data_IF_675957584573
#
_entry.id   IF_675957584573
#
_cell.length_a   1.000
_cell.length_b   1.000
_cell.length_c   1.000
_cell.angle_alpha   90.00
_cell.angle_beta   90.00
_cell.angle_gamma   90.00
#
_symmetry.space_group_name_H-M   'P 1'
#
loop_
_entity.id
_entity.type
_entity.pdbx_description
1 polymer ?
#
# COMPACT_ATOMS: atom_id res chain seq x y z
N UNK A 1 -17.05 -9.32 3.80
CA UNK A 1 -17.05 -10.26 4.80
C UNK A 1 -17.17 -12.05 4.80
N UNK A 2 -18.24 -12.77 4.06
CA UNK A 2 -17.81 -13.41 3.33
C UNK A 2 -16.39 -14.05 3.16
N UNK A 3 -15.59 -13.36 2.43
CA UNK A 3 -14.44 -14.22 2.10
C UNK A 3 -13.22 -14.21 3.08
N UNK A 4 -13.51 -13.00 4.31
CA UNK A 4 -12.93 -13.11 4.97
C UNK A 4 -12.95 -14.67 6.38
N UNK A 5 -14.24 -15.03 5.95
CA UNK A 5 -14.77 -16.19 7.39
C UNK A 5 -14.53 -16.84 6.39
N UNK A 6 -14.88 -17.23 5.45
CA UNK A 6 -14.31 -18.68 4.54
C UNK A 6 -12.79 -18.97 4.51
N UNK A 7 -12.13 -17.84 4.74
CA UNK A 7 -10.92 -17.96 4.68
C UNK A 7 -10.37 -18.38 6.10
N UNK A 8 -10.70 -18.22 7.58
CA UNK A 8 -10.54 -18.54 8.37
C UNK A 8 -10.94 -19.44 8.59
N UNK A 9 -12.16 -20.50 8.04
CA UNK A 9 -12.81 -21.83 7.97
C UNK A 9 -11.54 -22.42 7.29
N UNK A 10 -11.30 -22.22 6.28
CA UNK A 10 -10.58 -22.87 5.74
C UNK A 10 -8.87 -23.21 6.19
N UNK A 11 -8.72 -21.93 6.70
CA UNK A 11 -7.07 -22.33 7.95
C UNK A 11 -7.44 -23.40 9.15
N UNK A 12 -8.54 -22.99 9.50
CA UNK A 12 -8.90 -24.06 10.88
C UNK A 12 -10.11 -25.01 10.42
N UNK A 13 -9.16 -25.18 9.18
CA UNK A 13 -10.33 -26.83 8.54
C UNK A 13 -11.38 -27.22 9.11
N UNK A 14 -12.48 -26.16 9.52
CA UNK A 14 -13.67 -26.48 9.97
C UNK A 14 -14.53 -27.06 9.00
N UNK A 15 -15.82 -28.03 9.49
CA UNK A 15 -16.35 -28.32 8.61
C UNK A 15 -17.80 -27.63 7.95
N UNK A 16 -18.56 -27.60 7.19
CA UNK A 16 -19.51 -26.55 6.79
C UNK A 16 -20.65 -26.28 7.87
N UNK A 17 -20.86 -27.30 8.98
CA UNK A 17 -21.92 -26.87 9.56
C UNK A 17 -20.92 -26.47 10.93
N UNK A 18 -19.88 -25.95 11.26
CA UNK A 18 -19.12 -25.21 11.88
C UNK A 18 -18.90 -24.19 11.53
N UNK A 19 -18.71 -23.88 9.94
CA UNK A 19 -18.36 -22.80 9.26
C UNK A 19 -20.09 -21.88 9.19
N UNK A 20 -21.23 -22.71 9.21
CA UNK A 20 -22.58 -22.07 9.81
C UNK A 20 -22.42 -21.50 11.05
N UNK A 21 -22.43 -22.74 11.89
CA UNK A 21 -22.25 -21.69 13.39
C UNK A 21 -21.40 -19.94 13.71
N UNK A 22 -20.39 -20.15 12.98
CA UNK A 22 -19.35 -19.15 12.79
C UNK A 22 -20.29 -17.90 12.22
N UNK A 23 -20.83 -18.21 11.23
CA UNK A 23 -21.85 -17.37 10.73
C UNK A 23 -22.67 -16.37 11.59
N UNK A 24 -23.55 -17.86 12.22
CA UNK A 24 -24.39 -17.33 13.15
C UNK A 24 -24.18 -15.88 14.39
N UNK A 25 -22.81 -16.88 14.57
CA UNK A 25 -22.52 -16.38 16.06
C UNK A 25 -21.72 -14.88 15.80
N UNK A 26 -21.44 -14.80 14.42
CA UNK A 26 -20.59 -13.49 14.00
C UNK A 26 -21.72 -12.42 12.84
N UNK A 27 -21.18 -13.14 11.37
CA UNK A 27 -22.07 -12.17 10.79
C UNK A 27 -23.73 -11.88 10.94
N UNK A 28 -24.36 -13.22 11.41
CA UNK A 28 -25.52 -12.66 11.43
C UNK A 28 -26.43 -12.28 12.49
N UNK A 29 -25.50 -12.66 13.59
CA UNK A 29 -25.46 -11.63 15.12
C UNK A 29 -25.13 -10.12 14.76
N UNK A 30 -24.46 -9.31 14.20
CA UNK A 30 -24.15 -8.34 13.67
C UNK A 30 -24.75 -7.44 12.62
N UNK A 31 -25.59 -8.18 11.46
CA UNK A 31 -26.48 -7.98 10.72
C UNK A 31 -28.04 -7.41 11.21
N UNK A 32 -27.98 -8.63 12.30
CA UNK A 32 -29.31 -8.13 12.71
C UNK A 32 -29.65 -7.00 13.78
N UNK A 33 -28.69 -6.54 13.90
CA UNK A 33 -28.30 -5.39 15.10
C UNK A 33 -28.47 -3.91 14.18
N UNK A 34 -27.75 -4.39 13.24
CA UNK A 34 -27.83 -3.20 11.89
C UNK A 34 -27.54 -3.64 10.41
N UNK A 35 -28.81 -3.68 9.14
CA UNK A 35 -28.67 -4.27 7.77
C UNK A 35 -27.25 -3.28 7.08
N UNK A 36 -25.75 -4.39 6.60
CA UNK A 36 -25.09 -3.37 6.65
C UNK A 36 -24.00 -3.24 6.86
N UNK A 37 -23.52 -3.45 9.06
CA UNK A 37 -22.98 -2.51 9.73
C UNK A 37 -22.32 -3.51 9.64
N UNK A 38 -21.76 -5.13 9.64
CA UNK A 38 -21.37 -6.23 9.81
C UNK A 38 -19.88 -5.76 9.14
N UNK A 39 -19.70 -5.18 7.99
CA UNK A 39 -18.71 -4.32 7.58
C UNK A 39 -18.40 -3.23 8.44
N UNK A 40 -18.98 -2.49 8.75
CA UNK A 40 -18.81 -1.11 9.39
C UNK A 40 -18.01 -1.72 11.28
N UNK A 41 -19.07 -2.64 11.49
CA UNK A 41 -18.38 -2.93 12.90
C UNK A 41 -16.99 -4.07 12.92
N UNK A 42 -16.80 -5.03 11.49
CA UNK A 42 -15.38 -5.38 11.33
C UNK A 42 -14.44 -4.23 11.00
N UNK A 43 -14.92 -2.81 10.67
CA UNK A 43 -13.79 -1.81 10.73
C UNK A 43 -13.11 -1.54 11.95
N UNK A 44 -14.41 -0.98 13.21
CA UNK A 44 -14.33 -0.63 14.78
C UNK A 44 -13.64 -1.33 15.08
N UNK A 45 -13.92 -3.14 15.14
CA UNK A 45 -13.00 -3.95 15.31
C UNK A 45 -11.52 -4.32 15.81
N UNK A 46 -11.06 -3.66 14.21
CA UNK A 46 -9.62 -3.32 14.26
C UNK A 46 -9.02 -2.58 14.87
N UNK A 47 -10.04 -1.05 15.76
CA UNK A 47 -9.67 -0.22 16.57
C UNK A 47 -9.92 -0.52 18.23
N UNK A 48 -11.06 -1.02 18.15
CA UNK A 48 -11.70 -1.66 19.70
C UNK A 48 -12.27 -3.20 19.86
N UNK A 49 -10.90 -4.14 19.91
CA UNK A 49 -11.46 -5.16 20.14
C UNK A 49 -12.49 -6.23 20.86
N UNK A 50 -12.88 -5.60 21.60
CA UNK A 50 -13.86 -5.59 22.76
C UNK A 50 -15.05 -5.73 22.11
N UNK A 51 -15.62 -5.06 20.99
CA UNK A 51 -17.03 -5.63 20.23
C UNK A 51 -16.56 -7.10 19.74
N UNK A 52 -15.91 -7.58 19.63
CA UNK A 52 -15.70 -9.24 19.22
C UNK A 52 -15.63 -10.17 20.51
N UNK A 53 -15.58 -9.38 21.43
CA UNK A 53 -15.92 -10.32 23.02
C UNK A 53 -17.22 -10.75 23.15
N UNK A 54 -18.34 -10.22 22.60
CA UNK A 54 -19.43 -10.08 22.53
C UNK A 54 -20.15 -11.42 22.42
N UNK A 55 -19.18 -12.07 21.31
CA UNK A 55 -19.50 -13.15 20.24
C UNK A 55 -19.20 -14.28 21.17
N UNK A 56 -18.19 -14.82 22.43
CA UNK A 56 -17.70 -15.97 23.21
C UNK A 56 -17.39 -16.74 21.83
N UNK A 57 -16.43 -16.45 20.92
CA UNK A 57 -15.56 -16.99 19.77
C UNK A 57 -14.34 -17.43 20.66
N UNK A 58 -13.95 -18.70 20.29
CA UNK A 58 -12.94 -19.44 20.50
C UNK A 58 -11.87 -18.51 20.12
N UNK A 59 -10.35 -18.38 21.21
CA UNK A 59 -9.62 -17.04 21.28
C UNK A 59 -8.74 -17.80 19.94
N UNK A 60 -8.40 -18.50 19.43
CA UNK A 60 -7.68 -19.37 18.26
C UNK A 60 -8.69 -17.92 17.12
N UNK A 61 -9.94 -18.50 16.95
CA UNK A 61 -10.69 -18.31 16.08
C UNK A 61 -10.83 -16.48 15.92
N UNK A 62 -10.67 -15.91 17.06
CA UNK A 62 -10.19 -14.41 17.28
C UNK A 62 -9.05 -13.78 16.96
N UNK A 63 -8.57 -14.23 17.37
CA UNK A 63 -6.52 -13.77 16.84
C UNK A 63 -6.55 -14.32 15.07
N UNK A 64 -6.81 -14.79 14.62
CA UNK A 64 -6.87 -15.31 13.67
C UNK A 64 -8.06 -14.56 12.15
N UNK A 65 -8.97 -14.38 12.51
CA UNK A 65 -10.01 -13.04 12.20
C UNK A 65 -9.49 -11.81 12.36
N UNK A 66 -8.79 -11.47 13.58
CA UNK A 66 -8.36 -9.77 13.84
C UNK A 66 -7.16 -9.76 12.74
N UNK A 67 -6.52 -10.85 12.80
CA UNK A 67 -4.85 -10.99 11.93
C UNK A 67 -5.62 -10.67 10.18
N UNK A 68 -6.78 -11.07 10.15
CA UNK A 68 -6.91 -11.17 8.61
C UNK A 68 -7.92 -9.70 8.64
N UNK A 69 -8.85 -9.05 9.17
CA UNK A 69 -8.99 -8.31 9.28
C UNK A 69 -8.09 -6.88 9.24
N UNK A 70 -7.02 -7.26 10.09
CA UNK A 70 -5.86 -6.04 10.35
C UNK A 70 -5.41 -6.19 8.37
N UNK A 71 -4.79 -7.38 8.45
CA UNK A 71 -4.41 -7.54 6.71
C UNK A 71 -5.02 -6.90 5.84
N UNK A 72 -6.43 -7.08 5.34
CA UNK A 72 -7.49 -6.79 4.70
C UNK A 72 -7.66 -5.02 4.97
N UNK A 73 -8.01 -5.11 5.62
CA UNK A 73 -8.49 -2.96 6.20
C UNK A 73 -7.71 -2.24 6.51
N UNK A 74 -6.84 -2.89 6.89
CA UNK A 74 -5.63 -1.47 7.98
C UNK A 74 -4.99 -0.82 5.90
N UNK A 75 -4.77 0.06 5.55
CA UNK A 75 -4.10 0.60 4.47
C UNK A 75 -3.00 0.01 4.39
N UNK A 76 -2.72 -1.01 3.71
CA UNK A 76 -1.45 -1.38 3.61
C UNK A 76 -0.44 -0.72 3.08
N UNK A 77 1.25 -0.49 3.51
CA UNK A 77 2.06 0.41 3.47
C UNK A 77 1.88 0.06 1.70
N UNK A 78 1.42 1.19 0.95
CA UNK A 78 1.86 0.85 -0.42
C UNK A 78 3.49 1.55 -1.24
N UNK A 79 3.90 0.43 -1.64
CA UNK A 79 5.14 0.86 -2.39
C UNK A 79 4.98 1.41 -3.67
N UNK A 80 5.05 2.80 -3.77
CA UNK A 80 4.98 3.92 -4.83
C UNK A 80 6.28 3.98 -5.70
N UNK A 81 6.11 3.51 -6.70
CA UNK A 81 7.15 3.65 -7.79
C UNK A 81 7.32 4.56 -8.69
N UNK A 82 7.96 5.51 -8.80
CA UNK A 82 7.91 6.24 -10.38
C UNK A 82 9.16 6.51 -11.26
N UNK A 83 9.37 6.42 -12.63
CA UNK A 83 10.13 5.86 -13.35
C UNK A 83 10.18 7.25 -13.84
N UNK A 84 11.64 8.27 -13.49
CA UNK A 84 12.29 9.21 -14.72
C UNK A 84 13.65 9.05 -15.43
N UNK A 85 13.73 9.77 -16.52
CA UNK A 85 14.26 9.62 -17.54
C UNK A 85 15.26 11.25 -16.91
N UNK A 86 16.93 10.77 -16.77
CA UNK A 86 17.51 11.73 -16.32
C UNK A 86 18.51 12.01 -17.17
N UNK A 87 18.88 12.96 -18.28
CA UNK A 87 19.81 13.24 -19.13
C UNK A 87 20.38 14.31 -19.11
N UNK A 88 22.01 14.98 -18.83
CA UNK A 88 22.88 15.82 -18.96
C UNK A 88 23.67 16.04 -19.49
N UNK A 89 23.90 16.55 -20.55
CA UNK A 89 24.96 16.74 -21.89
C UNK A 89 25.82 17.94 -21.88
N UNK A 90 25.96 18.35 -20.51
CA UNK A 90 27.32 19.26 -20.02
C UNK A 90 28.52 18.29 -19.84
N UNK A 91 29.46 18.78 -19.49
CA UNK A 91 31.08 18.45 -19.55
C UNK A 91 30.87 17.85 -18.03
N UNK A 92 29.66 18.28 -16.86
CA UNK A 92 29.60 17.91 -15.41
C UNK A 92 28.46 17.74 -15.08
N UNK A 93 27.89 16.66 -16.22
CA UNK A 93 26.42 16.19 -16.20
C UNK A 93 26.22 15.09 -15.52
N UNK A 94 27.54 13.91 -14.97
CA UNK A 94 26.99 12.79 -13.70
C UNK A 94 27.24 13.67 -12.61
N UNK A 95 27.76 14.64 -12.13
CA UNK A 95 27.62 15.21 -11.01
C UNK A 95 26.93 16.04 -10.83
N UNK A 96 26.23 16.64 -11.61
CA UNK A 96 24.89 17.44 -11.55
C UNK A 96 23.62 16.38 -11.44
N UNK A 97 23.98 15.52 -11.87
CA UNK A 97 22.46 14.43 -11.73
C UNK A 97 22.86 13.30 -10.25
N UNK A 98 23.80 13.23 -9.94
CA UNK A 98 24.55 12.75 -8.28
C UNK A 98 24.04 13.41 -7.83
N UNK A 99 24.11 14.95 -7.34
CA UNK A 99 23.75 16.07 -6.50
C UNK A 99 22.26 16.14 -6.75
N UNK A 100 21.81 16.30 -7.69
CA UNK A 100 20.18 16.09 -8.29
C UNK A 100 19.49 15.22 -7.36
N UNK A 101 19.82 13.73 -7.37
CA UNK A 101 19.11 12.43 -6.95
C UNK A 101 19.44 12.39 -5.40
N UNK A 102 20.57 13.10 -4.61
CA UNK A 102 21.06 13.50 -3.50
C UNK A 102 20.15 14.49 -2.60
N UNK A 103 19.80 15.04 -3.34
CA UNK A 103 18.71 16.56 -3.16
C UNK A 103 17.32 15.78 -2.80
N UNK A 104 17.21 14.74 -3.78
CA UNK A 104 15.75 13.78 -3.59
C UNK A 104 15.79 13.20 -2.64
N UNK A 105 17.19 12.15 -2.97
CA UNK A 105 17.12 11.38 -1.03
C UNK A 105 16.67 12.11 0.02
N UNK A 106 17.12 13.46 0.28
CA UNK A 106 17.67 14.26 1.50
C UNK A 106 16.34 14.66 2.11
N UNK A 107 14.95 14.63 0.62
CA UNK A 107 13.58 15.27 1.19
C UNK A 107 12.82 14.10 1.76
N UNK A 108 13.20 12.74 1.78
CA UNK A 108 12.91 11.79 2.57
C UNK A 108 12.50 11.89 3.81
N UNK A 109 11.43 12.16 4.63
CA UNK A 109 11.60 11.91 5.97
C UNK A 109 11.46 10.05 6.83
N UNK A 110 12.10 9.95 7.67
CA UNK A 110 12.33 8.94 8.29
C UNK A 110 11.27 8.33 8.36
N UNK A 111 10.12 8.27 8.46
CA UNK A 111 9.18 7.51 8.14
C UNK A 111 8.64 7.24 6.64
N UNK A 112 8.95 7.89 5.46
CA UNK A 112 8.99 7.57 3.79
C UNK A 112 10.50 7.47 3.78
N UNK A 113 11.04 6.71 3.38
CA UNK A 113 12.36 6.53 3.22
C UNK A 113 12.42 6.34 1.33
N UNK A 114 13.06 7.55 0.58
CA UNK A 114 13.55 7.87 -0.86
C UNK A 114 14.27 6.52 -1.56
N UNK A 115 14.30 5.92 -2.10
CA UNK A 115 15.49 4.58 -2.81
C UNK A 115 15.01 5.06 -3.98
N UNK A 116 16.66 5.70 -4.53
CA UNK A 116 16.41 5.89 -6.31
C UNK A 116 17.98 4.46 -6.48
N UNK A 117 16.90 3.46 -7.95
CA UNK A 117 17.85 2.60 -8.25
C UNK A 117 18.02 3.02 -9.73
N UNK A 118 19.23 2.94 -10.42
CA UNK A 118 19.45 2.54 -11.60
C UNK A 118 18.63 1.61 -12.21
N UNK A 119 18.09 1.85 -13.48
CA UNK A 119 17.53 0.52 -14.27
C UNK A 119 18.50 0.06 -15.28
N UNK A 120 18.54 1.93 -15.95
CA UNK A 120 19.51 1.83 -17.61
C UNK A 120 19.66 3.09 -17.63
N UNK A 121 20.88 3.45 -18.02
CA UNK A 121 21.11 4.73 -18.88
C UNK A 121 20.32 5.04 -19.66
N UNK A 122 19.29 6.10 -19.63
CA UNK A 122 19.41 7.36 -19.17
C UNK A 122 17.44 7.31 -17.51
N UNK A 123 17.62 5.69 -17.66
CA UNK A 123 16.36 5.37 -16.22
C UNK A 123 16.58 5.27 -15.17
N UNK A 124 15.86 5.94 -14.42
CA UNK A 124 16.27 5.91 -12.71
C UNK A 124 14.90 5.57 -12.10
N UNK A 125 14.64 4.93 -11.14
CA UNK A 125 13.19 4.19 -10.72
C UNK A 125 13.15 4.75 -9.42
N UNK A 126 12.42 5.79 -8.79
CA UNK A 126 12.29 6.03 -7.53
C UNK A 126 11.33 5.17 -6.64
N UNK A 127 11.39 4.46 -5.66
CA UNK A 127 10.95 3.94 -4.91
C UNK A 127 10.75 4.45 -3.85
N UNK A 128 8.99 4.57 -2.79
CA UNK A 128 9.00 5.12 -1.70
C UNK A 128 8.30 4.31 -1.08
N UNK A 129 8.04 3.69 -0.14
CA UNK A 129 7.53 3.06 1.04
C UNK A 129 6.82 4.08 1.90
N UNK A 130 5.00 3.76 1.84
CA UNK A 130 4.39 5.27 2.63
C UNK A 130 2.75 4.54 3.20
N UNK A 131 2.40 4.90 3.94
CA UNK A 131 1.29 4.39 4.69
C UNK A 131 -0.23 4.86 4.42
N UNK A 132 -0.02 6.34 3.77
CA UNK A 132 -0.54 7.25 3.46
C UNK A 132 -0.02 7.20 2.11
N UNK A 133 -1.16 7.14 0.98
CA UNK A 133 -1.31 7.08 -0.34
C UNK A 133 -1.44 8.78 -1.28
N UNK A 134 -1.78 9.70 -0.28
CA UNK A 134 -2.15 10.96 -0.39
C UNK A 134 -0.66 11.72 0.16
N UNK A 135 -0.57 11.12 0.62
CA UNK A 135 0.65 12.18 1.32
C UNK A 135 1.78 11.70 0.56
N UNK A 136 1.93 10.33 0.62
CA UNK A 136 3.28 9.71 -0.77
C UNK A 136 3.53 10.47 -2.13
N UNK A 137 2.03 10.69 -2.45
CA UNK A 137 2.03 10.83 -3.98
C UNK A 137 2.79 12.61 -4.34
N UNK A 138 2.42 13.39 -3.19
CA UNK A 138 2.62 14.88 -2.47
C UNK A 138 4.30 15.16 -2.50
N UNK A 139 4.50 14.17 -1.07
CA UNK A 139 6.06 14.00 -0.91
C UNK A 139 7.15 13.92 -2.30
N UNK A 140 6.29 12.73 -3.16
CA UNK A 140 7.33 12.54 -4.19
C UNK A 140 7.35 13.48 -5.50
N UNK A 141 5.58 14.05 -5.55
CA UNK A 141 5.93 15.34 -6.31
C UNK A 141 6.75 16.21 -6.07
N UNK A 142 7.29 16.66 -4.47
CA UNK A 142 7.68 17.77 -4.03
C UNK A 142 9.32 17.67 -4.45
N UNK A 143 9.70 16.16 -4.50
CA UNK A 143 11.17 15.59 -4.47
C UNK A 143 11.33 15.34 -6.14
N UNK A 144 10.57 15.00 -6.83
CA UNK A 144 10.63 15.79 -8.49
C UNK A 144 11.07 16.98 -9.07
N UNK A 145 10.37 17.80 -7.91
CA UNK A 145 10.23 19.35 -8.75
C UNK A 145 12.06 19.51 -8.25
N UNK A 146 12.16 19.00 -7.07
CA UNK A 146 13.79 19.48 -6.59
C UNK A 146 14.76 19.17 -7.50
N UNK A 147 14.41 18.11 -7.95
CA UNK A 147 15.54 16.84 -8.75
C UNK A 147 15.06 17.74 -10.18
N UNK A 148 14.37 18.35 -10.73
CA UNK A 148 13.77 18.94 -12.14
C UNK A 148 14.69 20.36 -11.85
N UNK A 149 14.21 20.79 -10.86
CA UNK A 149 14.92 22.70 -10.79
C UNK A 149 16.69 22.56 -10.68
N UNK A 150 17.23 21.40 -9.71
CA UNK A 150 18.34 21.25 -10.14
C UNK A 150 19.20 20.88 -11.17
N UNK A 151 18.62 19.31 -12.22
CA UNK A 151 18.82 19.26 -13.66
C UNK A 151 18.64 20.19 -14.77
N UNK A 152 17.72 21.32 -14.53
CA UNK A 152 17.53 21.97 -15.15
C UNK A 152 18.37 23.90 -14.88
N UNK A 153 18.82 23.94 -13.96
CA UNK A 153 20.04 24.89 -13.63
C UNK A 153 21.23 24.11 -14.34
N UNK A 154 21.42 22.84 -14.32
CA UNK A 154 22.50 22.26 -14.61
C UNK A 154 22.96 21.97 -16.41
N UNK A 155 21.63 22.59 -16.99
CA UNK A 155 21.19 22.42 -18.35
C UNK A 155 20.73 20.75 -19.02
N UNK A 156 20.36 19.70 -17.96
CA UNK A 156 19.90 18.75 -18.37
C UNK A 156 18.40 18.57 -18.75
N UNK A 157 17.97 17.86 -19.25
CA UNK A 157 16.97 17.24 -19.88
C UNK A 157 16.06 16.31 -18.89
N UNK A 158 15.11 16.23 -18.17
CA UNK A 158 14.39 15.79 -17.59
C UNK A 158 12.92 15.10 -18.29
N UNK A 159 12.51 13.80 -17.74
CA UNK A 159 11.00 14.01 -18.44
C UNK A 159 10.81 12.30 -17.31
N UNK A 160 9.51 12.67 -17.71
CA UNK A 160 8.91 11.59 -16.37
C UNK A 160 8.20 10.45 -17.19
N UNK A 161 8.85 9.07 -17.39
CA UNK A 161 8.42 8.45 -17.99
C UNK A 161 7.40 7.32 -17.86
N UNK A 162 7.07 7.44 -16.09
CA UNK A 162 5.71 6.75 -15.72
C UNK A 162 5.33 7.57 -14.36
N UNK A 163 4.29 8.41 -14.58
CA UNK A 163 3.85 8.75 -13.32
C UNK A 163 3.51 7.70 -12.03
N UNK A 164 4.05 7.83 -11.09
CA UNK A 164 3.03 7.16 -9.93
C UNK A 164 2.37 6.03 -10.09
N UNK A 165 3.46 5.17 -10.39
CA UNK A 165 2.79 3.75 -10.36
C UNK A 165 2.77 2.59 -8.92
N UNK A 166 1.13 2.66 -8.62
CA UNK A 166 1.01 1.93 -7.78
C UNK A 166 1.37 0.08 -8.35
N UNK A 167 2.12 -0.80 -7.46
CA UNK A 167 2.09 -2.25 -8.06
C UNK A 167 0.91 -3.06 -8.29
N UNK A 168 -0.47 -2.57 -7.71
CA UNK A 168 -1.71 -3.17 -7.69
C UNK A 168 -2.59 -3.19 -8.59
N UNK A 169 -2.02 -2.50 -9.29
CA UNK A 169 -3.49 -1.80 -10.88
C UNK A 169 -2.57 -3.16 -12.00
N UNK A 170 -1.93 -4.08 -11.73
CA UNK A 170 -1.13 -4.21 -13.37
C UNK A 170 -1.37 -6.06 -12.90
N UNK A 171 -2.47 -6.55 -12.24
CA UNK A 171 -2.78 -7.81 -11.93
C UNK A 171 -3.75 -8.63 -13.00
N UNK A 172 -4.57 -7.54 -13.00
CA UNK A 172 -6.64 -8.13 -13.53
C UNK A 172 -6.73 -7.99 -15.32
N UNK A 173 -5.67 -7.54 -16.11
CA UNK A 173 -6.17 -7.49 -17.31
C UNK A 173 -5.26 -8.78 -18.22
N UNK A 174 -5.14 -10.09 -17.74
CA UNK A 174 -4.46 -10.83 -18.57
C UNK A 174 -5.09 -12.61 -18.76
N UNK A 175 -6.43 -12.24 -18.30
CA UNK A 175 -6.73 -13.25 -18.56
C UNK A 175 -8.63 -13.45 -18.97
N UNK A 176 -8.81 -12.51 -20.43
CA UNK A 176 -9.76 -12.71 -20.90
C UNK A 176 -9.44 -12.41 -22.29
N UNK A 177 -8.83 -13.49 -23.24
CA UNK A 177 -8.69 -13.84 -24.71
C UNK A 177 -8.74 -14.82 -25.06
#
# INVERSE_FOLDING_TARGET
VHSILRHVAEILHYDEKQLEELYDKTAWHFDDKKPGSSFEVFKMAVNQPSLLDECCLDEKVKELLLTHIKRRLMPQAVKVRSEIEVGCYAYEGVDAVKNALRAGIACGIEEMPIKINLIAPPRYVVTTTTLDKAKGVELLDLALKKIEQSIKDSGGIFTITIAVSFPYFFISFHILY
#
